data_IF_597810824917
#
_entry.id   IF_597810824917
#
_cell.length_a   1.000
_cell.length_b   1.000
_cell.length_c   1.000
_cell.angle_alpha   90.00
_cell.angle_beta   90.00
_cell.angle_gamma   90.00
#
_symmetry.space_group_name_H-M   'P 1'
#
loop_
_entity.id
_entity.type
_entity.pdbx_description
1 polymer ?
#
# COMPACT_ATOMS: atom_id res chain seq x y z
N UNK A 1 14.66 14.14 -19.95
CA UNK A 1 13.54 14.64 -19.41
C UNK A 1 11.61 14.26 -19.43
N UNK A 2 11.78 12.92 -20.17
CA UNK A 2 10.55 12.33 -20.66
C UNK A 2 10.23 10.73 -19.79
N UNK A 3 10.79 10.53 -19.09
CA UNK A 3 10.80 9.36 -17.70
C UNK A 3 9.71 9.40 -17.20
N UNK A 4 9.57 10.51 -16.54
CA UNK A 4 8.52 10.28 -15.51
C UNK A 4 6.89 10.56 -15.63
N UNK A 5 6.72 11.23 -16.97
CA UNK A 5 5.26 11.07 -17.08
C UNK A 5 4.32 10.04 -17.04
N UNK A 6 5.31 8.89 -18.10
CA UNK A 6 4.71 7.35 -17.88
C UNK A 6 4.84 6.62 -16.51
N UNK A 7 5.37 7.04 -15.37
CA UNK A 7 5.15 6.06 -14.16
C UNK A 7 4.02 6.41 -13.36
N UNK A 8 3.89 8.12 -13.41
CA UNK A 8 2.28 8.76 -12.12
C UNK A 8 1.41 8.21 -13.23
N UNK A 9 0.97 8.35 -14.70
CA UNK A 9 -0.02 7.03 -15.10
C UNK A 9 -0.15 5.68 -14.97
N UNK A 10 0.77 5.14 -14.72
CA UNK A 10 0.88 3.40 -14.69
C UNK A 10 0.24 3.14 -12.96
N UNK A 11 0.81 4.20 -12.31
CA UNK A 11 0.41 3.86 -10.68
C UNK A 11 -0.94 4.58 -10.16
N UNK A 12 -1.89 5.32 -11.38
CA UNK A 12 -3.01 6.03 -11.16
C UNK A 12 -4.05 4.97 -11.38
N UNK A 13 -3.39 4.27 -13.09
CA UNK A 13 -4.56 3.27 -13.79
C UNK A 13 -4.15 1.81 -12.82
N UNK A 14 -3.19 1.57 -11.58
CA UNK A 14 -3.00 0.55 -10.93
C UNK A 14 -4.42 0.50 -9.83
N UNK A 15 -4.21 1.79 -9.04
CA UNK A 15 -4.92 1.74 -7.79
C UNK A 15 -6.13 2.05 -7.76
N UNK A 16 -6.45 2.58 -9.73
CA UNK A 16 -8.13 2.29 -9.60
C UNK A 16 -8.95 1.04 -9.97
N UNK A 17 -7.48 0.21 -10.10
CA UNK A 17 -7.57 -1.36 -10.46
C UNK A 17 -8.38 -1.77 -8.69
N UNK A 18 -6.99 -1.63 -7.85
CA UNK A 18 -7.22 -1.49 -6.59
C UNK A 18 -8.68 -1.12 -6.07
N UNK A 19 -9.23 -0.32 -5.50
CA UNK A 19 -10.38 -0.16 -5.61
C UNK A 19 -11.93 -0.76 -6.31
N UNK A 20 -11.46 -1.32 -7.42
CA UNK A 20 -12.45 -2.54 -7.73
C UNK A 20 -12.24 -4.02 -7.50
N UNK A 21 -11.83 -4.55 -6.45
CA UNK A 21 -11.61 -5.32 -5.88
C UNK A 21 -13.08 -5.98 -5.58
N UNK A 22 -13.48 -5.31 -5.01
CA UNK A 22 -15.68 -5.43 -5.07
C UNK A 22 -16.01 -5.90 -5.99
N UNK A 23 -15.95 -5.73 -7.42
CA UNK A 23 -16.49 -6.11 -8.56
C UNK A 23 -15.82 -7.50 -9.45
N UNK A 24 -15.76 -8.00 -8.95
CA UNK A 24 -14.86 -9.32 -9.64
C UNK A 24 -16.16 -10.38 -10.46
N UNK A 25 -15.79 -10.13 -11.81
CA UNK A 25 -16.56 -10.81 -12.86
C UNK A 25 -15.60 -12.43 -12.53
N UNK A 26 -16.20 -13.67 -12.64
CA UNK A 26 -15.43 -14.60 -12.61
C UNK A 26 -14.65 -14.87 -13.63
N UNK A 27 -13.33 -15.31 -13.17
CA UNK A 27 -12.30 -15.31 -14.28
C UNK A 27 -11.36 -14.45 -14.37
N UNK A 28 -11.21 -13.12 -13.49
CA UNK A 28 -9.75 -11.54 -13.12
C UNK A 28 -9.26 -12.22 -12.48
N UNK A 29 -8.14 -12.66 -12.81
CA UNK A 29 -6.78 -12.42 -11.77
C UNK A 29 -6.45 -11.46 -11.25
N UNK A 30 -7.02 -11.13 -9.81
CA UNK A 30 -6.77 -9.86 -9.36
C UNK A 30 -5.73 -9.52 -8.90
N UNK A 31 -5.10 -8.17 -8.40
CA UNK A 31 -3.78 -7.57 -8.01
C UNK A 31 -3.62 -8.43 -6.91
N UNK A 32 -2.52 -9.17 -6.59
CA UNK A 32 -2.62 -9.83 -5.22
C UNK A 32 -1.36 -8.71 -4.20
N UNK A 33 -1.78 -8.37 -2.96
CA UNK A 33 -1.13 -7.61 -1.75
C UNK A 33 -0.23 -8.53 -1.43
N UNK A 34 0.68 -8.69 -1.67
CA UNK A 34 2.17 -9.59 -0.61
C UNK A 34 2.34 -8.97 0.67
N UNK A 35 2.66 -7.70 0.86
CA UNK A 35 2.81 -7.00 1.99
C UNK A 35 2.67 -5.74 1.98
N UNK A 36 2.24 -5.00 3.14
CA UNK A 36 1.93 -3.87 3.34
C UNK A 36 2.59 -3.31 4.85
N UNK A 37 3.61 -1.93 4.38
CA UNK A 37 4.29 -1.47 5.53
C UNK A 37 4.20 0.18 5.99
N UNK A 38 4.17 0.47 6.87
CA UNK A 38 3.87 1.88 6.99
C UNK A 38 4.73 1.87 8.64
N UNK A 39 4.49 3.58 8.81
CA UNK A 39 5.50 4.21 9.54
C UNK A 39 5.17 5.75 9.99
N UNK A 40 5.19 6.02 11.36
CA UNK A 40 4.42 7.21 11.66
C UNK A 40 2.99 7.70 11.70
N UNK A 41 2.38 6.68 11.50
CA UNK A 41 0.56 6.73 11.22
C UNK A 41 -0.09 6.86 12.53
N UNK A 42 -0.56 7.67 12.89
CA UNK A 42 -1.96 7.62 14.23
C UNK A 42 -1.31 7.20 15.45
N UNK A 43 -1.17 5.84 15.39
CA UNK A 43 -1.22 4.97 17.11
C UNK A 43 0.05 4.19 16.70
N UNK A 44 1.02 4.30 15.13
CA UNK A 44 2.09 3.43 15.15
C UNK A 44 3.05 4.52 14.61
N UNK A 45 4.50 4.87 15.68
CA UNK A 45 5.44 5.13 15.44
C UNK A 45 6.76 4.68 15.10
N UNK A 46 6.68 3.55 15.18
CA UNK A 46 7.54 2.78 14.58
C UNK A 46 7.10 2.01 13.06
N UNK A 47 8.00 1.16 12.09
CA UNK A 47 7.34 0.60 11.06
C UNK A 47 6.43 -0.57 11.62
N UNK A 48 5.19 -0.67 11.11
CA UNK A 48 3.89 -1.76 11.02
C UNK A 48 4.14 -2.73 10.18
N UNK A 49 4.52 -3.76 9.86
CA UNK A 49 4.14 -4.63 8.75
C UNK A 49 3.36 -5.66 8.89
N UNK A 50 2.15 -5.45 7.55
CA UNK A 50 0.97 -6.68 7.38
C UNK A 50 1.48 -7.49 6.09
N UNK A 51 1.81 -8.63 6.38
CA UNK A 51 2.33 -9.66 5.90
C UNK A 51 1.53 -10.86 5.48
N UNK A 52 0.73 -10.22 3.95
CA UNK A 52 -0.04 -11.80 3.37
C UNK A 52 1.17 -13.27 2.95
N UNK A 53 2.32 -13.43 2.83
CA UNK A 53 3.15 -14.30 2.05
C UNK A 53 2.68 -15.48 2.94
N UNK A 54 2.22 -16.50 2.07
CA UNK A 54 2.05 -17.82 3.11
C UNK A 54 3.23 -18.30 3.17
N UNK A 55 3.48 -18.77 4.80
CA UNK A 55 4.07 -19.44 5.68
C UNK A 55 4.04 -20.52 5.01
N UNK A 56 4.98 -21.64 5.40
CA UNK A 56 5.01 -23.09 4.56
C UNK A 56 4.08 -24.09 5.43
N UNK A 57 3.03 -24.15 4.80
CA UNK A 57 1.69 -24.56 5.33
C UNK A 57 1.55 -26.10 4.69
N UNK A 58 1.08 -26.97 5.51
CA UNK A 58 0.87 -28.70 5.22
C UNK A 58 -0.57 -28.44 5.16
N UNK A 59 -1.62 -27.86 5.76
CA UNK A 59 -3.19 -27.97 5.84
C UNK A 59 -3.36 -26.28 5.11
N UNK A 60 -4.50 -26.37 4.18
CA UNK A 60 -5.25 -25.60 3.19
C UNK A 60 -4.31 -25.00 3.03
N UNK A 61 -2.93 -25.60 1.96
CA UNK A 61 -2.62 -25.39 0.81
C UNK A 61 -3.20 -25.25 -0.35
N UNK A 62 -4.38 -25.79 -0.71
CA UNK A 62 -5.44 -25.25 -1.76
C UNK A 62 -6.10 -24.09 -2.00
N UNK A 63 -5.83 -22.90 -0.90
CA UNK A 63 -6.13 -21.82 -0.38
C UNK A 63 -5.36 -20.55 -0.62
N UNK A 64 -3.66 -21.28 -0.77
CA UNK A 64 -2.61 -20.41 -1.08
C UNK A 64 -2.71 -19.90 -2.42
N UNK A 65 -2.88 -18.74 -3.17
CA UNK A 65 -2.79 -18.25 -4.47
C UNK A 65 -1.06 -17.96 -4.80
N UNK A 66 -0.63 -19.05 -5.98
CA UNK A 66 0.19 -18.72 -6.53
C UNK A 66 0.84 -18.39 -7.61
N UNK A 67 1.35 -17.20 -7.86
CA UNK A 67 1.60 -15.91 -8.76
C UNK A 67 3.50 -16.20 -9.00
N UNK A 68 3.69 -16.91 -10.17
CA UNK A 68 5.23 -17.00 -9.73
C UNK A 68 5.75 -17.36 -8.69
N UNK A 69 6.89 -16.75 -8.20
CA UNK A 69 7.35 -17.46 -6.73
C UNK A 69 6.88 -17.34 -5.36
N UNK A 70 5.84 -17.01 -5.21
CA UNK A 70 5.07 -15.75 -4.80
C UNK A 70 4.05 -16.76 -4.05
N UNK A 71 3.76 -17.26 -2.91
CA UNK A 71 2.90 -17.61 -2.40
C UNK A 71 1.92 -17.28 -1.53
N UNK A 72 0.34 -16.63 -1.81
CA UNK A 72 -0.01 -15.38 -0.75
C UNK A 72 -1.54 -15.72 -0.32
N UNK A 73 -1.65 -15.61 0.97
CA UNK A 73 -2.69 -15.99 1.52
C UNK A 73 -4.06 -14.84 0.79
N UNK A 74 -5.03 -14.90 0.35
CA UNK A 74 -5.73 -14.39 -0.24
C UNK A 74 -6.41 -13.25 1.16
N UNK A 75 -6.35 -13.33 2.40
CA UNK A 75 -7.48 -13.29 3.63
C UNK A 75 -6.28 -12.82 5.15
N UNK A 76 -6.43 -12.34 5.19
CA UNK A 76 -5.93 -11.80 6.65
C UNK A 76 -7.05 -11.52 7.61
N UNK A 77 -7.01 -11.86 8.71
CA UNK A 77 -8.24 -11.22 10.13
C UNK A 77 -6.81 -10.62 10.97
N UNK A 78 -7.09 -9.74 11.26
CA UNK A 78 -6.34 -8.59 12.71
C UNK A 78 -7.51 -9.33 13.89
N UNK A 79 -6.31 -9.47 14.70
CA UNK A 79 -7.56 -9.31 16.03
C UNK A 79 -6.46 -9.38 17.07
N UNK A 80 -6.72 -8.56 17.98
CA UNK A 80 -6.52 -7.90 19.21
C UNK A 80 -7.37 -7.10 20.69
N UNK A 81 -6.68 -6.55 21.19
CA UNK A 81 -7.18 -5.96 22.06
C UNK A 81 -8.42 -4.73 21.86
N UNK A 82 -9.24 -4.02 22.50
CA UNK A 82 -9.97 -2.71 22.21
C UNK A 82 -8.46 -1.71 21.67
N UNK A 83 -8.93 -0.77 21.58
CA UNK A 83 -7.80 0.43 21.50
C UNK A 83 -6.40 0.25 21.10
N UNK A 84 -5.91 -1.36 20.68
CA UNK A 84 -4.70 -1.77 20.39
C UNK A 84 -4.24 -1.59 18.96
N UNK A 85 -5.10 -0.31 17.90
CA UNK A 85 -5.01 -0.08 16.74
C UNK A 85 -5.19 -1.09 15.84
N UNK A 86 -5.64 -2.16 15.65
CA UNK A 86 -6.36 -2.92 14.46
C UNK A 86 -7.08 -1.78 13.49
N UNK A 87 -7.94 -0.68 13.83
CA UNK A 87 -8.32 0.32 12.82
C UNK A 87 -7.52 0.75 12.15
N UNK A 88 -6.46 1.04 13.20
CA UNK A 88 -5.52 2.20 12.16
C UNK A 88 -4.64 1.17 11.04
N UNK A 89 -4.47 0.31 11.24
CA UNK A 89 -3.41 -0.82 9.95
C UNK A 89 -4.36 -0.34 8.55
N UNK A 90 -6.03 -0.36 8.69
CA UNK A 90 -6.84 -0.31 7.71
C UNK A 90 -6.83 0.76 7.43
N UNK A 91 -7.11 1.85 8.31
CA UNK A 91 -6.99 3.18 7.76
C UNK A 91 -5.49 3.50 7.46
N UNK A 92 -4.29 3.74 7.48
CA UNK A 92 -3.29 3.30 7.10
C UNK A 92 -2.74 2.92 5.60
N UNK A 93 -3.77 1.56 4.95
CA UNK A 93 -3.92 1.20 3.91
C UNK A 93 -4.90 2.31 3.06
N UNK A 94 -6.19 2.15 3.76
CA UNK A 94 -6.94 3.25 2.76
C UNK A 94 -6.65 4.42 2.81
N UNK A 95 -6.03 5.24 3.62
CA UNK A 95 -5.04 6.59 3.50
C UNK A 95 -4.21 6.55 2.13
N UNK A 96 -3.15 5.31 2.43
CA UNK A 96 -2.20 5.17 0.81
C UNK A 96 -3.04 5.24 -0.15
N UNK A 97 -3.84 4.53 -0.54
CA UNK A 97 -4.73 4.31 -1.44
C UNK A 97 -5.28 5.37 -2.48
N UNK A 98 -6.18 6.07 -1.16
CA UNK A 98 -6.89 7.48 -1.25
C UNK A 98 -6.06 8.33 -1.91
N UNK A 99 -4.49 8.51 -1.22
CA UNK A 99 -3.51 9.79 -1.43
C UNK A 99 -2.66 9.39 -2.91
N UNK A 100 -2.91 8.39 -3.38
CA UNK A 100 -2.40 7.83 -4.86
C UNK A 100 -3.28 7.69 -5.62
N UNK A 101 -4.61 7.64 -5.46
CA UNK A 101 -5.90 7.77 -6.58
C UNK A 101 -6.14 9.41 -6.65
N UNK A 102 -6.00 10.09 -5.18
CA UNK A 102 -6.60 11.26 -5.90
C UNK A 102 -5.49 12.71 -5.49
N UNK A 103 -3.96 12.22 -5.18
CA UNK A 103 -2.91 13.06 -5.37
C UNK A 103 -2.84 14.24 -6.89
N UNK A 104 -3.50 13.54 -7.56
CA UNK A 104 -2.97 14.42 -9.20
C UNK A 104 -4.20 15.36 -9.06
N UNK A 105 -5.00 15.27 -8.43
CA UNK A 105 -6.18 16.52 -8.48
C UNK A 105 -5.87 17.44 -7.57
N UNK A 106 -4.69 17.85 -6.24
CA UNK A 106 -4.07 18.28 -5.48
C UNK A 106 -3.10 19.05 -5.72
N UNK A 107 -2.53 18.72 -7.04
CA UNK A 107 -0.54 19.23 -6.90
C UNK A 107 -1.02 20.62 -6.56
N UNK A 108 -2.02 21.34 -7.17
CA UNK A 108 -1.65 22.81 -7.72
C UNK A 108 -2.58 23.59 -6.81
N UNK A 109 -2.88 23.29 -5.81
CA UNK A 109 -4.17 23.96 -4.39
C UNK A 109 -3.44 23.30 -3.16
N UNK A 110 -2.35 24.08 -2.47
CA UNK A 110 -2.01 24.23 -0.89
C UNK A 110 -3.16 23.59 0.00
N UNK A 111 -4.36 24.17 -0.56
CA UNK A 111 -5.38 24.16 0.38
C UNK A 111 -5.86 23.18 0.68
N UNK A 112 -6.08 22.01 -0.51
CA UNK A 112 -6.62 20.80 -0.21
C UNK A 112 -5.15 19.95 -0.06
N UNK A 113 -3.94 20.27 -0.36
CA UNK A 113 -3.26 19.34 0.47
C UNK A 113 -3.45 19.33 1.87
N UNK A 114 -3.59 20.08 2.94
CA UNK A 114 -3.77 20.34 4.03
C UNK A 114 -4.79 18.84 4.73
N UNK A 115 -5.50 18.88 3.61
CA UNK A 115 -6.82 17.68 4.35
C UNK A 115 -6.17 16.33 3.90
N UNK A 116 -4.95 16.57 2.91
CA UNK A 116 -4.83 14.87 2.76
C UNK A 116 -3.45 14.71 3.28
N UNK A 117 -2.82 15.94 4.39
CA UNK A 117 -1.77 15.20 5.15
C UNK A 117 -2.24 13.63 6.33
N UNK A 118 -1.19 13.27 6.36
CA UNK A 118 -0.92 12.03 7.20
C UNK A 118 -1.27 12.73 8.36
N UNK A 119 -1.87 12.21 9.38
CA UNK A 119 -1.98 12.54 10.92
C UNK A 119 -1.09 11.39 11.73
N UNK A 120 0.26 12.12 11.68
CA UNK A 120 1.57 11.60 12.61
C UNK A 120 1.15 10.63 13.84
N UNK A 121 2.40 10.08 14.11
CA UNK A 121 2.27 9.48 15.92
C UNK A 121 2.73 11.06 16.64
N UNK A 122 1.35 11.36 17.72
CA UNK A 122 1.42 12.37 18.13
C UNK A 122 1.80 12.44 19.76
N UNK A 123 2.17 11.11 20.19
CA UNK A 123 2.55 10.77 21.55
C UNK A 123 3.75 11.22 21.90
N UNK A 124 4.71 11.44 20.87
CA UNK A 124 5.64 12.03 21.22
C UNK A 124 6.09 13.66 20.12
N UNK A 125 6.72 14.18 20.64
CA UNK A 125 7.08 15.76 19.95
C UNK A 125 8.29 15.38 18.69
N UNK A 126 8.91 14.32 18.55
CA UNK A 126 9.91 14.18 17.81
C UNK A 126 8.72 13.53 16.34
N UNK A 127 7.89 12.99 16.79
CA UNK A 127 7.39 12.11 15.10
C UNK A 127 6.19 13.03 15.08
N UNK A 128 5.95 14.27 15.55
CA UNK A 128 4.64 15.11 14.79
C UNK A 128 5.64 15.75 13.47
N UNK A 129 6.66 15.73 13.72
CA UNK A 129 7.44 16.95 12.85
C UNK A 129 8.25 15.55 11.78
N UNK A 130 8.33 14.27 12.06
CA UNK A 130 8.99 13.07 10.93
C UNK A 130 7.90 12.82 9.96
N UNK A 131 8.55 12.09 8.83
CA UNK A 131 8.15 11.82 7.78
C UNK A 131 7.15 10.39 7.92
N UNK A 132 5.60 10.11 8.04
CA UNK A 132 5.22 9.16 7.49
C UNK A 132 5.70 8.44 6.24
N UNK A 133 5.64 7.58 6.25
CA UNK A 133 6.00 6.39 5.44
C UNK A 133 5.21 5.01 4.78
N UNK A 134 4.81 4.98 3.49
CA UNK A 134 4.14 3.66 2.83
C UNK A 134 4.58 3.25 1.93
N UNK A 135 4.11 2.23 2.01
CA UNK A 135 5.29 0.85 0.96
C UNK A 135 4.29 -0.36 0.75
N UNK A 136 3.96 -0.48 -0.42
CA UNK A 136 3.31 -1.63 -0.83
C UNK A 136 4.22 -2.84 -1.63
N UNK A 137 4.14 -4.04 -1.50
CA UNK A 137 4.20 -5.41 -2.64
C UNK A 137 3.12 -6.04 -2.73
N UNK A 138 2.86 -6.08 -4.39
CA UNK A 138 1.73 -6.46 -5.12
C UNK A 138 2.45 -7.56 -6.13
N UNK A 139 1.54 -8.26 -6.58
CA UNK A 139 1.45 -8.65 -8.27
C UNK A 139 0.78 -8.33 -9.15
N UNK A 140 0.67 -8.40 -10.25
CA UNK A 140 -0.50 -7.93 -11.61
C UNK A 140 -0.87 -9.03 -12.22
N UNK A 141 -1.91 -9.07 -12.23
CA UNK A 141 -2.81 -10.04 -12.98
C UNK A 141 -2.42 -9.74 -14.53
N UNK A 142 -2.48 -10.89 -15.03
CA UNK A 142 -2.04 -10.78 -16.67
C UNK A 142 -0.41 -10.57 -16.89
N UNK A 143 0.33 -10.10 -16.19
CA UNK A 143 1.97 -10.32 -16.04
C UNK A 143 3.16 -11.70 -16.41
N UNK A 144 2.70 -11.43 -17.70
CA UNK A 144 3.21 -12.88 -18.05
C UNK A 144 5.04 -12.82 -17.63
N UNK A 145 5.48 -12.02 -17.28
CA UNK A 145 6.57 -11.91 -16.73
C UNK A 145 6.76 -12.58 -15.10
N UNK A 146 5.40 -12.79 -14.51
CA UNK A 146 5.57 -13.07 -13.19
C UNK A 146 5.96 -11.97 -12.13
N UNK A 147 6.38 -11.04 -12.37
CA UNK A 147 6.70 -9.71 -11.87
C UNK A 147 6.10 -9.75 -10.39
N UNK A 148 6.79 -9.60 -9.13
CA UNK A 148 6.30 -8.48 -8.26
C UNK A 148 7.12 -6.98 -8.09
N UNK A 149 6.34 -6.36 -7.87
CA UNK A 149 6.30 -4.80 -7.66
C UNK A 149 6.34 -4.20 -6.47
N UNK A 150 6.69 -2.95 -6.20
CA UNK A 150 7.19 -2.42 -4.61
C UNK A 150 6.90 -1.12 -5.05
N UNK A 151 6.09 -0.53 -4.39
CA UNK A 151 5.90 0.56 -4.56
C UNK A 151 5.53 1.66 -3.44
N UNK A 152 6.22 2.84 -2.78
CA UNK A 152 5.97 3.35 -1.52
C UNK A 152 6.57 5.09 -1.56
N UNK A 153 6.13 5.58 -0.91
CA UNK A 153 6.55 6.75 -0.45
C UNK A 153 6.85 7.80 0.59
N UNK A 154 7.36 8.42 0.83
CA UNK A 154 7.81 9.31 2.24
C UNK A 154 6.80 10.52 2.03
N UNK A 155 6.28 10.97 3.48
CA UNK A 155 5.63 12.55 3.41
C UNK A 155 5.63 12.75 4.33
N UNK A 156 5.18 14.07 4.39
CA UNK A 156 5.60 14.96 5.87
C UNK A 156 4.48 16.29 5.28
N UNK A 157 4.58 17.21 6.31
CA UNK A 157 3.94 18.16 6.14
C UNK A 157 3.70 19.23 5.54
N UNK A 158 4.97 19.22 4.28
CA UNK A 158 5.47 19.99 3.39
C UNK A 158 5.12 18.88 1.71
N UNK A 159 4.62 17.88 2.37
CA UNK A 159 4.51 16.86 0.61
C UNK A 159 5.24 16.05 0.42
N UNK A 160 5.21 14.70 -0.34
CA UNK A 160 5.72 13.89 -0.87
C UNK A 160 7.54 14.36 -0.95
N UNK A 161 8.26 13.54 0.23
CA UNK A 161 10.00 13.64 0.08
C UNK A 161 10.56 12.72 -0.63
N UNK A 162 10.03 11.67 -0.78
CA UNK A 162 10.41 10.67 -1.70
C UNK A 162 9.62 9.74 -2.56
N UNK A 163 9.63 8.96 -3.32
CA UNK A 163 8.58 7.77 -3.91
C UNK A 163 9.25 7.29 -4.90
N UNK A 164 9.21 6.11 -4.65
CA UNK A 164 9.39 5.18 -5.54
C UNK A 164 8.93 3.81 -6.59
N UNK A 165 8.95 3.04 -7.30
CA UNK A 165 8.34 2.54 -7.91
C UNK A 165 9.27 1.33 -8.42
N UNK A 166 9.75 -0.27 -7.94
CA UNK A 166 10.65 -0.72 -8.48
C UNK A 166 9.86 -2.78 -8.80
N UNK A 167 10.48 -3.27 -9.51
CA UNK A 167 9.94 -4.36 -9.95
C UNK A 167 11.59 -5.69 -9.91
N UNK A 168 10.69 -6.87 -9.62
CA UNK A 168 11.55 -7.85 -9.53
C UNK A 168 11.20 -8.71 -10.35
N UNK A 169 12.46 -9.26 -11.89
CA UNK A 169 11.96 -10.69 -12.12
C UNK A 169 12.36 -11.44 -11.47
N UNK A 170 11.97 -12.50 -11.77
CA UNK A 170 12.01 -13.91 -11.40
C UNK A 170 13.39 -14.69 -11.46
#
# INVERSE_FOLDING_TARGET
MHQNENKSHLCVDYYKKLYIIESRKEGEVAIMLIQFNFKNFKSFREEATLDLSAAKMTEFSDRVVTVGSEKILPVAAIYGANASGKSNIYNAFEYMSEYVAESFKYGDEEEKFEEFRPTPFLFDSTSADAESSFEVYFTLPGDKSERSYNYGFCINKEGVTEEWLNSKAK
#
